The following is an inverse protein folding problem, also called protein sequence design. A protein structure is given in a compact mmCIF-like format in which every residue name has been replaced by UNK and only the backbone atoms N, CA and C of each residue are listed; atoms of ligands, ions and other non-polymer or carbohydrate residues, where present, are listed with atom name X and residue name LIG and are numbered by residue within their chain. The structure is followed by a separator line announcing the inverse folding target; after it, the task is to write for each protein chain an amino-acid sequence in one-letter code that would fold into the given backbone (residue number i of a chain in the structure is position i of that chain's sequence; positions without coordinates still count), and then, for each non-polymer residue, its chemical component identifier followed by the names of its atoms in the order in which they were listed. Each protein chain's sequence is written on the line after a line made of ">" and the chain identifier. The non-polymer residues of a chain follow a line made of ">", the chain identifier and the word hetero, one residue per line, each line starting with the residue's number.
data_IF_253578925859
#
_entry.id   IF_253578925859
#
_cell.length_a   1.000
_cell.length_b   1.000
_cell.length_c   1.000
_cell.angle_alpha   90.00
_cell.angle_beta   90.00
_cell.angle_gamma   90.00
#
_symmetry.space_group_name_H-M   'P 1'
#
loop_
_entity.id
_entity.type
_entity.pdbx_description
1 polymer ?
#
# COMPACT_ATOMS: atom_id res chain seq x y z
N UNK A 1 -13.68 -7.46 8.52
CA UNK A 1 -12.65 -6.68 8.50
C UNK A 1 -12.58 -5.57 9.74
N UNK A 2 -11.36 -5.32 10.21
CA UNK A 2 -11.44 -4.62 11.33
C UNK A 2 -9.83 -4.10 10.49
N UNK A 3 -9.83 -2.88 11.27
CA UNK A 3 -8.11 -2.31 11.02
C UNK A 3 -6.96 -3.13 12.10
N UNK A 4 -6.15 -3.37 11.57
CA UNK A 4 -4.99 -4.27 12.25
C UNK A 4 -3.59 -3.23 12.72
N UNK A 5 -3.55 -3.32 13.53
CA UNK A 5 -2.33 -2.44 13.83
C UNK A 5 -1.52 -3.39 13.53
N UNK A 6 -0.67 -2.08 12.55
CA UNK A 6 0.87 -2.75 11.79
C UNK A 6 1.67 -1.37 11.80
N UNK A 7 2.84 -1.64 12.55
CA UNK A 7 4.22 -1.11 11.94
C UNK A 7 5.18 -1.58 11.96
N UNK A 8 5.53 -1.78 10.98
CA UNK A 8 6.94 -2.42 10.72
C UNK A 8 8.00 -1.74 10.45
N UNK A 9 8.58 -1.13 11.07
CA UNK A 9 9.71 0.22 11.25
C UNK A 9 10.01 -0.39 12.50
N UNK A 10 11.57 -0.76 12.28
CA UNK A 10 12.23 -1.37 13.31
C UNK A 10 12.43 -0.49 14.77
N UNK A 11 12.09 0.95 14.25
CA UNK A 11 12.07 2.15 15.14
C UNK A 11 10.87 2.26 15.67
N UNK A 12 9.81 1.70 15.34
CA UNK A 12 8.82 2.13 15.61
C UNK A 12 8.28 3.49 15.36
N UNK A 13 8.77 4.29 14.49
CA UNK A 13 8.58 5.64 13.94
C UNK A 13 7.43 5.65 12.62
N UNK A 14 6.80 6.93 12.74
CA UNK A 14 5.87 6.79 11.86
C UNK A 14 6.32 8.32 10.93
N UNK A 15 7.50 7.93 9.67
CA UNK A 15 7.53 9.22 9.74
C UNK A 15 8.26 9.23 7.92
N UNK A 16 6.72 8.93 7.36
CA UNK A 16 6.74 8.59 6.06
C UNK A 16 6.84 7.41 5.09
N UNK A 17 7.18 6.65 5.57
CA UNK A 17 7.40 5.54 5.61
C UNK A 17 5.82 4.51 4.64
N UNK A 18 4.97 5.00 4.71
CA UNK A 18 3.48 4.26 4.88
C UNK A 18 3.84 3.24 3.28
N UNK A 19 4.43 3.78 2.23
CA UNK A 19 5.17 3.05 1.10
C UNK A 19 5.39 1.66 1.55
N UNK A 20 6.62 1.41 2.73
CA UNK A 20 7.49 0.55 2.82
C UNK A 20 6.67 -0.16 3.80
N UNK A 21 5.83 0.28 4.71
CA UNK A 21 5.07 -0.33 5.62
C UNK A 21 4.08 -1.31 4.94
N UNK A 22 3.20 -0.66 3.77
CA UNK A 22 2.04 -1.28 3.22
C UNK A 22 2.99 -2.47 2.11
N UNK A 23 4.03 -2.42 1.43
CA UNK A 23 5.07 -3.21 0.55
C UNK A 23 5.08 -4.41 1.21
N UNK A 24 5.69 -4.05 2.72
CA UNK A 24 6.71 -4.86 3.02
C UNK A 24 5.31 -6.23 3.96
N UNK A 25 4.45 -5.35 4.10
CA UNK A 25 2.90 -6.34 4.81
C UNK A 25 2.88 -7.28 3.55
N UNK A 26 2.21 -6.41 2.05
CA UNK A 26 1.99 -7.58 1.59
C UNK A 26 2.64 -8.39 0.69
N UNK A 27 4.05 -8.37 0.70
CA UNK A 27 5.00 -8.85 -0.18
C UNK A 27 5.43 -10.05 0.87
N UNK A 28 5.19 -9.89 2.29
CA UNK A 28 5.46 -10.37 3.43
C UNK A 28 6.81 -10.31 3.78
N UNK A 29 7.85 -9.25 3.52
CA UNK A 29 9.25 -8.83 3.72
C UNK A 29 9.14 -7.78 4.97
N UNK A 30 11.01 -7.68 5.69
CA UNK A 30 11.09 -7.02 6.30
C UNK A 30 10.94 -5.28 5.93
N UNK A 31 11.01 -4.77 6.87
CA UNK A 31 10.71 -3.29 6.31
C UNK A 31 12.43 -2.71 6.14
N UNK A 32 12.90 -3.23 6.41
CA UNK A 32 14.53 -3.03 5.64
C UNK A 32 14.91 -3.58 4.51
N UNK A 33 14.32 -4.60 4.07
CA UNK A 33 14.29 -5.27 2.98
C UNK A 33 13.63 -3.92 1.71
N UNK A 34 12.80 -4.23 2.13
CA UNK A 34 11.71 -3.17 1.34
C UNK A 34 12.12 -1.72 1.09
N UNK A 35 12.87 -1.07 2.10
CA UNK A 35 13.50 0.07 1.62
C UNK A 35 14.82 -0.05 0.96
N UNK A 36 15.29 -1.36 1.30
CA UNK A 36 16.75 -1.00 0.60
C UNK A 36 16.06 -1.72 -1.08
N UNK A 37 15.19 -2.96 -1.66
CA UNK A 37 14.88 -2.32 -2.36
C UNK A 37 14.24 -1.66 -3.15
N UNK A 38 13.30 -0.71 -2.70
CA UNK A 38 13.00 0.38 -3.05
C UNK A 38 13.92 1.83 -3.48
N UNK A 39 14.96 1.72 -2.26
CA UNK A 39 16.06 2.31 -2.51
C UNK A 39 16.91 1.79 -4.06
N UNK A 40 16.65 0.64 -4.60
CA UNK A 40 17.55 0.31 -5.52
C UNK A 40 16.77 0.54 -7.03
N UNK A 41 15.55 0.38 -6.74
CA UNK A 41 14.81 0.63 -7.93
C UNK A 41 14.38 2.36 -8.03
N UNK A 42 14.30 2.99 -7.28
CA UNK A 42 14.99 4.38 -7.19
C UNK A 42 15.87 5.08 -8.12
N UNK A 43 17.34 4.29 -7.58
CA UNK A 43 18.47 4.45 -8.14
C UNK A 43 18.60 4.22 -9.73
N UNK A 44 17.88 3.22 -9.86
CA UNK A 44 17.96 2.65 -11.61
C UNK A 44 16.84 3.33 -12.30
N UNK A 45 15.77 4.01 -12.12
CA UNK A 45 15.32 5.28 -12.63
C UNK A 45 15.79 6.74 -12.40
N UNK A 46 16.72 6.74 -11.24
CA UNK A 46 17.54 8.09 -11.11
C UNK A 46 15.94 9.04 -10.23
N UNK A 47 15.49 8.32 -9.26
CA UNK A 47 14.60 8.94 -8.77
C UNK A 47 14.48 8.33 -7.29
N UNK A 48 13.64 8.95 -6.33
CA UNK A 48 13.73 8.70 -4.66
C UNK A 48 13.27 7.51 -4.80
N UNK A 49 13.47 6.71 -3.63
CA UNK A 49 12.88 5.12 -3.39
C UNK A 49 11.27 5.34 -3.29
N UNK A 50 10.68 6.73 -2.42
CA UNK A 50 9.52 6.58 -1.97
C UNK A 50 8.21 7.38 -3.35
N UNK A 51 8.87 7.90 -4.07
CA UNK A 51 8.33 8.38 -5.40
C UNK A 51 7.37 7.78 -6.27
N UNK A 52 6.13 8.38 -6.77
CA UNK A 52 5.05 7.54 -7.03
C UNK A 52 5.36 6.39 -8.00
N UNK A 53 6.31 7.22 -8.90
CA UNK A 53 6.79 6.24 -10.18
C UNK A 53 7.78 4.78 -9.99
N UNK A 54 8.68 5.38 -8.80
CA UNK A 54 9.31 4.31 -8.33
C UNK A 54 8.59 3.03 -7.98
N UNK A 55 7.97 3.20 -7.09
CA UNK A 55 7.17 1.86 -6.11
C UNK A 55 6.14 0.94 -7.39
N UNK A 56 5.63 2.48 -7.90
CA UNK A 56 4.32 1.65 -9.29
C UNK A 56 5.53 0.78 -9.62
N UNK A 57 6.21 1.41 -10.76
CA UNK A 57 7.34 0.38 -10.78
C UNK A 57 7.58 -1.10 -10.65
N UNK A 58 8.29 -1.08 -9.22
CA UNK A 58 8.95 -1.86 -8.29
C UNK A 58 7.67 -2.58 -8.35
N UNK A 59 6.39 -2.34 -7.77
CA UNK A 59 5.00 -3.21 -7.82
C UNK A 59 4.34 -3.79 -8.99
N UNK A 60 4.85 -3.48 -10.16
CA UNK A 60 4.70 -4.17 -11.68
C UNK A 60 5.66 -5.06 -11.51
N UNK A 61 6.92 -5.01 -11.12
CA UNK A 61 7.85 -6.12 -11.20
C UNK A 61 7.90 -7.32 -10.38
N UNK A 62 7.16 -7.26 -9.39
CA UNK A 62 6.34 -8.19 -8.68
C UNK A 62 4.76 -8.82 -8.97
N UNK A 63 4.56 -8.60 -10.28
CA UNK A 63 3.54 -8.74 -10.60
C UNK A 63 1.73 -8.57 -10.27
N UNK A 64 2.16 -7.35 -9.70
CA UNK A 64 1.23 -7.16 -9.21
C UNK A 64 0.34 -5.70 -10.58
N UNK A 65 -1.31 -5.58 -10.85
CA UNK A 65 -1.58 -4.84 -11.40
C UNK A 65 -2.33 -3.79 -10.98
N UNK A 66 -1.88 -1.97 -11.56
CA UNK A 66 -2.58 -1.08 -10.77
C UNK A 66 -3.65 -0.76 -11.42
N UNK A 67 -4.77 -0.68 -10.41
CA UNK A 67 -6.38 -0.31 -10.70
C UNK A 67 -6.87 1.47 -10.64
N UNK A 68 -7.57 2.41 -11.22
CA UNK A 68 -8.08 3.16 -10.73
C UNK A 68 -9.63 2.87 -9.51
N UNK A 69 -10.14 3.44 -8.92
CA UNK A 69 -10.91 4.06 -8.14
C UNK A 69 -11.65 5.06 -8.65
N UNK A 70 -13.24 4.42 -9.37
CA UNK A 70 -14.01 5.35 -9.94
C UNK A 70 -14.32 6.60 -9.19
N UNK A 71 -13.59 7.80 -9.92
CA UNK A 71 -14.04 9.48 -9.00
C UNK A 71 -15.63 9.46 -9.36
N UNK A 72 -16.34 8.68 -9.23
CA UNK A 72 -18.40 8.91 -8.95
C UNK A 72 -18.77 9.55 -8.13
N UNK A 73 -18.28 9.51 -7.07
CA UNK A 73 -18.36 9.86 -5.17
C UNK A 73 -16.74 10.15 -4.52
N UNK A 74 -16.40 11.26 -5.28
CA UNK A 74 -14.79 11.43 -4.34
C UNK A 74 -14.81 10.95 -3.13
N UNK A 75 -15.41 11.42 -2.33
CA UNK A 75 -15.62 11.29 -0.34
C UNK A 75 -16.23 10.54 -0.33
N UNK A 76 -17.14 9.12 -1.06
CA UNK A 76 -17.75 8.24 -0.17
C UNK A 76 -17.58 7.08 -0.45
N UNK A 77 -16.13 6.48 -0.78
CA UNK A 77 -16.03 5.64 -1.06
C UNK A 77 -14.16 5.45 -0.32
N UNK A 78 -14.75 4.58 1.40
CA UNK A 78 -13.62 4.62 1.95
C UNK A 78 -12.48 3.74 1.89
N UNK A 79 -11.45 2.97 2.34
CA UNK A 79 -10.80 2.25 3.22
C UNK A 79 -11.45 1.10 3.68
N UNK A 80 -12.40 1.40 4.68
CA UNK A 80 -13.53 0.40 5.08
C UNK A 80 -14.49 0.27 4.16
N UNK A 81 -14.63 0.55 2.78
CA UNK A 81 -15.78 0.16 1.86
C UNK A 81 -15.07 -0.75 1.31
N UNK A 82 -13.82 -0.02 0.84
CA UNK A 82 -12.52 -1.38 -0.10
C UNK A 82 -13.00 -2.57 0.15
N UNK A 83 -12.27 -2.57 1.92
CA UNK A 83 -12.30 -3.96 2.62
C UNK A 83 -13.58 -4.79 2.43
N UNK A 84 -14.77 -3.77 2.68
CA UNK A 84 -15.75 -4.35 2.84
C UNK A 84 -16.70 -5.54 1.62
N UNK A 85 -16.25 -4.14 0.18
CA UNK A 85 -16.58 -4.87 -1.15
C UNK A 85 -15.50 -6.06 -1.66
N UNK A 86 -14.03 -5.93 -0.97
CA UNK A 86 -13.18 -7.22 -1.61
C UNK A 86 -12.49 -7.58 0.05
N UNK A 87 -13.72 -9.02 0.47
CA UNK A 87 -13.30 -9.89 1.22
C UNK A 87 -12.04 -10.75 1.29
N UNK A 88 -11.77 -11.03 -0.10
CA UNK A 88 -10.53 -12.08 -0.25
C UNK A 88 -9.26 -11.09 -1.31
N UNK A 89 -8.20 -11.29 -0.51
CA UNK A 89 -7.49 -11.21 -1.84
C UNK A 89 -6.30 -10.27 -1.20
N UNK A 90 -4.77 -9.68 -1.96
CA UNK A 90 -3.57 -8.72 -1.08
C UNK A 90 -3.81 -7.61 -2.36
N UNK A 91 -3.76 -6.34 -1.51
CA UNK A 91 -4.12 -5.29 -2.02
C UNK A 91 -3.08 -4.18 -1.75
N UNK A 92 -2.99 -2.69 -1.75
CA UNK A 92 -2.20 -1.97 -1.64
C UNK A 92 -3.45 -0.65 -2.26
N UNK A 93 -3.45 0.09 -1.29
CA UNK A 93 -4.50 1.26 -1.68
C UNK A 93 -3.50 2.21 -1.46
N UNK A 94 -3.40 3.66 -2.12
CA UNK A 94 -3.00 4.87 -2.39
C UNK A 94 -4.22 6.05 -2.43
N UNK A 95 -4.14 6.83 -1.32
CA UNK A 95 -5.16 8.27 -0.65
C UNK A 95 -4.56 9.04 -1.53
N UNK A 96 -3.11 8.82 -2.41
CA UNK A 96 -2.85 10.91 -2.76
C UNK A 96 -1.81 11.24 -1.51
N UNK A 97 -1.50 11.45 -0.42
CA UNK A 97 -0.95 11.55 0.63
C UNK A 97 -0.64 10.09 1.77
N UNK A 98 -1.24 8.67 1.15
CA UNK A 98 -1.01 7.74 2.10
C UNK A 98 -1.28 6.74 1.50
N UNK A 99 -0.94 5.63 1.60
CA UNK A 99 -0.58 4.25 1.57
C UNK A 99 -0.82 3.42 2.36
N UNK A 100 -1.59 2.17 2.18
CA UNK A 100 -2.01 1.02 3.00
C UNK A 100 -2.30 0.15 2.54
N UNK A 101 -1.31 -1.27 3.16
CA UNK A 101 -1.78 -2.85 2.66
C UNK A 101 -3.59 -3.12 3.46
N UNK A 102 -3.85 -3.96 2.74
CA UNK A 102 -5.41 -4.68 2.70
C UNK A 102 -5.14 -6.22 2.34
N UNK A 103 -5.71 -6.81 3.19
CA UNK A 103 -5.65 -8.54 3.10
C UNK A 103 -6.62 -8.97 3.92
N UNK A 104 -7.24 -9.99 2.80
CA UNK A 104 -8.71 -10.58 3.21
C UNK A 104 -9.78 -9.82 3.66
N UNK A 105 -9.76 -8.49 3.29
CA UNK A 105 -10.55 -7.60 4.14
C UNK A 105 -10.72 -6.47 5.48
N UNK A 106 -8.69 -7.23 6.02
CA UNK A 106 -8.07 -6.11 7.18
C UNK A 106 -7.67 -5.66 6.51
N UNK A 107 -7.26 -4.20 6.89
CA UNK A 107 -6.79 -3.15 6.63
C UNK A 107 -5.52 -2.52 7.67
N UNK A 108 -3.82 -2.97 7.31
CA UNK A 108 -2.92 -2.66 8.45
C UNK A 108 -2.37 -1.27 8.43
N UNK A 109 -2.24 -0.78 9.50
CA UNK A 109 -1.76 0.76 9.34
C UNK A 109 -1.27 0.72 10.70
N UNK A 110 -0.57 2.21 10.63
CA UNK A 110 0.01 2.53 12.19
C UNK A 110 -1.25 2.95 12.89
N UNK A 111 -2.08 3.96 12.40
CA UNK A 111 -3.67 4.62 12.69
C UNK A 111 -4.62 3.89 12.11
N UNK A 112 -6.00 3.95 12.42
CA UNK A 112 -6.89 3.68 11.81
C UNK A 112 -7.20 4.38 10.93
N UNK A 113 -7.16 4.81 9.51
CA UNK A 113 -6.83 4.90 8.32
C UNK A 113 -8.21 5.01 7.29
N UNK A 114 -9.43 3.82 8.43
CA UNK A 114 -9.71 3.44 7.40
C UNK A 114 -10.94 4.54 6.94
N UNK A 115 -10.86 5.52 7.32
CA UNK A 115 -12.11 7.01 6.78
C UNK A 115 -11.06 7.67 6.04
N UNK A 116 -9.64 6.90 5.36
CA UNK A 116 -9.40 8.18 4.14
C UNK A 116 -10.15 7.06 2.77
N UNK A 117 -9.75 7.82 1.78
CA UNK A 117 -10.34 7.92 0.52
C UNK A 117 -9.56 7.26 -0.78
N UNK A 118 -9.53 6.08 -1.18
CA UNK A 118 -8.34 5.42 -1.96
C UNK A 118 -8.66 6.16 -3.13
N UNK A 119 -7.39 6.41 -4.00
CA UNK A 119 -7.54 7.11 -5.69
C UNK A 119 -7.47 6.32 -6.67
N UNK A 120 -6.72 5.01 -6.18
CA UNK A 120 -6.05 3.90 -6.80
C UNK A 120 -6.17 3.10 -5.92
N UNK A 121 -5.43 1.45 -6.52
CA UNK A 121 -5.34 0.25 -5.90
C UNK A 121 -3.81 -0.51 -6.18
N UNK A 122 -3.32 -1.26 -6.14
CA UNK A 122 -2.64 -2.46 -6.30
C UNK A 122 -3.38 -4.01 -6.20
N UNK A 123 -3.55 -4.84 -7.10
CA UNK A 123 -4.02 -6.19 -6.85
C UNK A 123 -2.90 -6.99 -7.64
N UNK A 124 -2.69 -8.45 -7.05
CA UNK A 124 -2.12 -9.42 -7.31
C UNK A 124 -2.98 -10.84 -7.49
N UNK A 125 -3.39 -11.39 -8.45
CA UNK A 125 -3.56 -12.84 -8.64
C UNK A 125 -3.08 -13.55 -8.55
N UNK A 126 -3.39 -14.05 -7.15
CA UNK A 126 -2.20 -15.57 -6.68
C UNK A 126 -3.20 -16.29 -7.37
N UNK A 127 -2.63 -17.38 -7.89
CA UNK A 127 -3.17 -18.55 -9.03
C UNK A 127 -2.83 -20.12 -7.77
#
# INVERSE_FOLDING_TARGET
>A
MAWKRYNSNPTYQSRGDCVIRAISKVLNFSWDQTYIELCIQGFLMKEWGNSNNVWDAYLRGKGFTRKVIPNTCPDCYTIKDFCFDNPDGEFILATGSHVVAVINGDYYDSWDSGREVPIYYYERIIY
#
